data_IF_269004788615
#
_entry.id   IF_269004788615
#
_cell.length_a   1.000
_cell.length_b   1.000
_cell.length_c   1.000
_cell.angle_alpha   90.00
_cell.angle_beta   90.00
_cell.angle_gamma   90.00
#
_symmetry.space_group_name_H-M   'P 1'
#
loop_
_entity.id
_entity.type
_entity.pdbx_description
1 polymer ?
#
# COMPACT_ATOMS: atom_id res chain seq x y z
N UNK A 1 30.09 3.70 80.15
CA UNK A 1 28.81 2.76 80.16
C UNK A 1 28.24 2.41 78.94
N UNK A 2 28.41 1.40 78.49
CA UNK A 2 27.53 1.17 77.20
C UNK A 2 26.61 0.15 77.26
N UNK A 3 25.62 0.70 76.86
CA UNK A 3 24.02 -0.12 76.50
C UNK A 3 23.41 -0.37 75.66
N UNK A 4 23.98 -1.57 75.24
CA UNK A 4 23.87 -2.21 73.77
C UNK A 4 22.38 -2.10 73.98
N UNK A 5 21.77 -2.29 72.60
CA UNK A 5 20.34 -2.05 72.25
C UNK A 5 20.51 -3.48 71.58
N UNK A 6 19.43 -4.32 72.04
CA UNK A 6 18.96 -5.81 71.96
C UNK A 6 18.25 -5.69 70.74
N UNK A 7 17.88 -5.68 69.22
CA UNK A 7 17.08 -6.24 68.48
C UNK A 7 16.51 -7.04 68.91
N UNK A 8 15.18 -6.56 69.22
CA UNK A 8 14.02 -7.93 69.19
C UNK A 8 13.91 -8.65 67.06
N UNK A 9 14.12 -10.03 67.53
CA UNK A 9 14.31 -10.42 66.25
C UNK A 9 12.42 -10.60 66.03
N UNK A 10 12.42 -10.02 64.71
CA UNK A 10 10.77 -10.21 64.51
C UNK A 10 10.40 -11.60 63.64
N UNK A 11 9.26 -12.01 64.18
CA UNK A 11 9.32 -13.50 63.92
C UNK A 11 9.35 -14.21 62.92
N UNK A 12 9.82 -15.68 61.96
CA UNK A 12 10.00 -15.83 61.08
C UNK A 12 8.34 -16.31 60.47
N UNK A 13 7.57 -15.10 59.96
CA UNK A 13 6.41 -15.66 59.17
C UNK A 13 6.31 -17.14 58.67
N UNK A 14 5.58 -17.82 59.29
CA UNK A 14 4.93 -19.59 58.77
C UNK A 14 4.14 -18.90 57.46
N UNK A 15 4.79 -18.84 56.31
CA UNK A 15 4.48 -18.42 54.93
C UNK A 15 3.94 -19.47 54.32
N UNK A 16 2.78 -20.36 54.11
CA UNK A 16 2.31 -21.60 53.23
C UNK A 16 2.10 -21.54 52.05
N UNK A 17 3.03 -22.47 50.90
CA UNK A 17 2.87 -22.14 49.54
C UNK A 17 1.74 -22.26 49.21
N UNK A 18 0.46 -22.92 49.83
CA UNK A 18 -0.86 -22.84 49.47
C UNK A 18 -1.41 -21.76 49.52
N UNK A 19 -1.67 -20.63 50.12
CA UNK A 19 -1.86 -19.40 50.80
C UNK A 19 -1.40 -18.45 50.15
N UNK A 20 -1.32 -17.84 49.01
CA UNK A 20 -1.18 -16.06 48.50
C UNK A 20 -1.07 -15.12 49.71
N UNK A 21 0.42 -14.58 49.43
CA UNK A 21 0.48 -13.26 50.36
C UNK A 21 0.09 -11.91 50.37
N UNK A 22 -1.16 -11.57 50.85
CA UNK A 22 -1.82 -10.67 50.80
C UNK A 22 -0.93 -8.87 50.57
N UNK A 23 -0.14 -9.29 51.37
CA UNK A 23 0.89 -7.82 51.33
C UNK A 23 1.72 -7.79 49.81
N UNK A 24 1.71 -9.06 49.22
CA UNK A 24 2.80 -9.11 48.21
C UNK A 24 1.84 -9.40 46.71
N UNK A 25 0.88 -9.04 47.18
CA UNK A 25 -0.30 -9.13 46.14
C UNK A 25 -0.96 -8.01 45.48
N UNK A 26 -1.03 -7.68 44.15
CA UNK A 26 -1.55 -6.91 43.88
C UNK A 26 -2.85 -7.19 43.51
N UNK A 27 -3.96 -7.03 44.21
CA UNK A 27 -5.26 -7.41 44.02
C UNK A 27 -5.90 -6.74 42.56
N UNK A 28 -5.99 -5.45 42.52
CA UNK A 28 -6.69 -4.80 41.29
C UNK A 28 -6.16 -5.43 39.81
N UNK A 29 -4.47 -5.50 40.20
CA UNK A 29 -4.00 -6.36 38.94
C UNK A 29 -4.69 -7.38 38.37
N UNK A 30 -4.69 -8.85 39.58
CA UNK A 30 -5.36 -10.05 39.52
C UNK A 30 -6.49 -9.78 39.27
N UNK A 31 -7.41 -9.05 39.42
CA UNK A 31 -8.92 -8.76 39.36
C UNK A 31 -9.11 -8.14 37.94
N UNK A 32 -8.44 -7.39 37.30
CA UNK A 32 -8.31 -6.88 36.23
C UNK A 32 -7.81 -8.40 35.01
N UNK A 33 -6.84 -8.85 35.28
CA UNK A 33 -6.75 -10.14 34.66
C UNK A 33 -7.14 -11.10 34.31
N UNK A 34 -7.90 -11.49 35.20
CA UNK A 34 -9.04 -12.84 35.47
C UNK A 34 -10.32 -12.19 34.60
N UNK A 35 -10.46 -10.71 34.75
CA UNK A 35 -11.50 -10.01 33.87
C UNK A 35 -11.49 -10.09 32.16
N UNK A 36 -10.39 -9.73 31.88
CA UNK A 36 -10.00 -9.86 30.74
C UNK A 36 -10.09 -11.11 29.98
N UNK A 37 -9.16 -12.07 31.12
CA UNK A 37 -8.92 -13.50 30.80
C UNK A 37 -10.43 -14.18 30.22
N UNK A 38 -11.66 -13.88 31.33
CA UNK A 38 -12.80 -14.07 31.29
C UNK A 38 -14.06 -13.56 29.72
N UNK A 39 -13.74 -12.38 29.11
CA UNK A 39 -13.76 -11.78 28.75
C UNK A 39 -13.52 -12.11 27.09
N UNK A 40 -12.07 -12.74 27.35
CA UNK A 40 -11.35 -13.11 25.81
C UNK A 40 -12.01 -14.92 25.68
N UNK A 41 -12.27 -15.52 26.54
CA UNK A 41 -13.08 -16.60 26.79
C UNK A 41 -14.93 -16.87 26.03
N UNK A 42 -14.89 -15.61 26.82
CA UNK A 42 -16.45 -15.30 26.15
C UNK A 42 -16.77 -15.27 24.97
N UNK A 43 -16.00 -14.36 24.65
CA UNK A 43 -16.19 -13.12 22.90
C UNK A 43 -15.72 -13.96 21.70
N UNK A 44 -14.72 -14.68 22.32
CA UNK A 44 -13.33 -15.46 21.60
C UNK A 44 -12.63 -14.04 21.05
N UNK A 45 -11.35 -14.52 20.56
CA UNK A 45 -10.83 -13.69 19.86
C UNK A 45 -11.26 -12.32 18.66
N UNK A 46 -12.47 -12.32 18.75
CA UNK A 46 -13.14 -11.82 17.72
C UNK A 46 -13.75 -10.33 18.32
N UNK A 47 -13.33 -9.90 19.43
CA UNK A 47 -13.15 -8.65 19.69
C UNK A 47 -11.78 -7.74 20.23
N UNK A 48 -11.01 -7.77 19.58
CA UNK A 48 -10.03 -6.72 19.39
C UNK A 48 -10.80 -5.71 18.45
N UNK A 49 -11.42 -5.00 19.43
CA UNK A 49 -11.75 -3.86 18.69
C UNK A 49 -10.82 -3.07 17.98
N UNK A 50 -10.84 -2.57 16.65
CA UNK A 50 -9.84 -2.04 15.69
C UNK A 50 -9.37 -0.73 16.48
N UNK A 51 -8.33 -1.40 17.30
CA UNK A 51 -7.62 0.14 18.35
C UNK A 51 -6.60 0.97 17.06
N UNK A 52 -6.77 1.66 16.90
CA UNK A 52 -5.54 2.83 16.04
C UNK A 52 -4.14 2.43 16.44
N UNK A 53 -3.57 2.26 15.78
CA UNK A 53 -1.92 2.01 16.01
C UNK A 53 -1.50 3.32 17.39
N UNK A 54 -1.76 4.19 17.18
CA UNK A 54 -1.72 5.12 18.02
C UNK A 54 -2.18 4.33 19.51
N UNK A 55 -3.86 4.34 19.06
CA UNK A 55 -4.05 3.80 21.06
C UNK A 55 -3.60 2.54 21.58
N UNK A 56 -2.99 1.76 20.91
CA UNK A 56 -1.81 0.36 21.23
C UNK A 56 -1.01 1.05 21.58
N UNK A 57 -0.33 1.79 21.02
CA UNK A 57 1.08 2.18 21.07
C UNK A 57 0.94 2.53 22.44
N UNK A 58 -0.20 3.57 22.80
CA UNK A 58 -0.46 4.64 23.93
C UNK A 58 -0.96 3.12 24.89
N UNK A 59 -1.61 2.40 24.90
CA UNK A 59 -1.95 0.87 26.04
C UNK A 59 -0.97 0.26 26.15
N UNK A 60 0.59 0.13 25.31
CA UNK A 60 1.41 -0.52 25.76
C UNK A 60 2.27 0.14 26.73
N UNK A 61 2.71 1.92 26.28
CA UNK A 61 3.15 2.88 27.12
C UNK A 61 2.44 2.70 28.58
N UNK A 62 0.98 2.72 28.76
CA UNK A 62 0.65 2.53 29.77
C UNK A 62 0.86 1.20 30.57
N UNK A 63 0.57 -0.02 30.36
CA UNK A 63 0.94 -1.01 30.76
C UNK A 63 2.60 -1.20 30.81
N UNK A 64 3.35 -0.48 30.31
CA UNK A 64 4.40 -0.74 30.66
C UNK A 64 4.95 0.96 31.97
N UNK A 65 4.45 1.40 31.86
CA UNK A 65 4.47 2.30 33.24
C UNK A 65 3.50 1.93 34.66
N UNK A 66 2.75 1.43 34.21
CA UNK A 66 1.66 0.62 35.62
C UNK A 66 2.20 -0.91 36.13
N UNK A 67 3.84 -0.73 35.10
CA UNK A 67 3.81 -2.29 35.56
C UNK A 67 3.05 -3.50 35.09
N UNK A 68 1.85 -3.82 34.53
CA UNK A 68 0.89 -4.31 34.05
C UNK A 68 1.63 -5.70 33.41
N UNK A 69 3.15 -5.89 32.95
CA UNK A 69 3.96 -6.93 32.11
C UNK A 69 3.97 -7.97 33.36
N UNK A 70 3.15 -8.21 34.34
CA UNK A 70 3.36 -8.96 35.19
C UNK A 70 2.93 -10.38 34.85
N UNK A 71 3.46 -12.11 34.97
CA UNK A 71 2.89 -12.91 34.27
C UNK A 71 2.11 -13.74 35.34
N UNK A 72 2.28 -13.10 36.70
CA UNK A 72 1.79 -13.80 37.80
C UNK A 72 0.90 -12.83 38.23
N UNK A 73 -0.84 -13.42 38.58
CA UNK A 73 -1.65 -12.85 39.34
C UNK A 73 -1.49 -13.58 40.89
N UNK A 74 -0.72 -14.18 41.41
CA UNK A 74 -0.93 -14.69 43.20
C UNK A 74 0.84 -14.42 43.06
N UNK A 75 1.35 -13.93 44.34
CA UNK A 75 2.32 -13.73 44.92
C UNK A 75 2.67 -14.39 46.08
N UNK A 76 3.97 -15.47 46.53
CA UNK A 76 3.90 -16.07 47.59
C UNK A 76 5.77 -15.15 47.96
N UNK A 77 5.84 -15.11 49.00
CA UNK A 77 6.88 -14.84 49.42
C UNK A 77 8.55 -15.67 49.56
N UNK A 78 7.81 -17.12 49.59
CA UNK A 78 8.72 -18.35 49.87
C UNK A 78 9.33 -18.95 48.66
N UNK A 79 10.55 -18.78 48.41
CA UNK A 79 11.02 -19.71 46.97
C UNK A 79 10.65 -20.95 48.16
N UNK A 80 10.04 -22.24 47.07
CA UNK A 80 9.83 -23.64 47.71
C UNK A 80 11.04 -24.02 47.89
N UNK A 81 10.88 -25.23 48.84
CA UNK A 81 12.54 -25.95 49.13
C UNK A 81 12.41 -27.10 48.05
N UNK A 82 13.76 -27.31 47.63
CA UNK A 82 13.66 -27.82 46.14
C UNK A 82 13.28 -29.29 46.72
N UNK A 83 12.80 -30.03 46.13
CA UNK A 83 12.28 -31.26 46.35
C UNK A 83 13.71 -32.18 46.62
N UNK A 84 13.79 -32.67 47.89
CA UNK A 84 14.73 -33.93 48.19
C UNK A 84 14.17 -35.40 46.84
N UNK A 85 15.35 -35.33 46.09
CA UNK A 85 15.83 -36.27 45.21
C UNK A 85 14.05 -36.47 43.81
N UNK A 86 14.63 -35.51 43.01
CA UNK A 86 14.19 -35.63 41.29
C UNK A 86 15.77 -35.51 40.53
N UNK A 87 16.26 -36.28 39.72
CA UNK A 87 17.43 -36.17 39.12
C UNK A 87 16.52 -35.32 37.51
N UNK A 88 16.45 -34.21 37.73
CA UNK A 88 16.62 -32.97 36.86
C UNK A 88 17.80 -32.92 36.32
N UNK A 89 17.91 -33.18 35.14
CA UNK A 89 18.90 -33.08 33.86
C UNK A 89 18.73 -31.43 33.58
N UNK A 90 19.68 -30.50 34.84
CA UNK A 90 19.84 -29.44 34.15
C UNK A 90 20.26 -29.61 32.63
N UNK A 91 19.49 -29.25 31.76
CA UNK A 91 19.36 -28.80 30.66
C UNK A 91 19.61 -27.48 30.50
N UNK A 92 20.87 -27.03 30.23
CA UNK A 92 21.48 -25.68 29.98
C UNK A 92 20.55 -24.88 28.61
N UNK A 93 19.43 -23.74 29.07
CA UNK A 93 19.03 -22.72 28.15
C UNK A 93 20.13 -22.33 27.32
N UNK A 94 20.47 -23.20 26.52
CA UNK A 94 20.98 -22.69 25.26
C UNK A 94 19.97 -21.82 24.53
N UNK A 95 19.35 -20.95 24.59
CA UNK A 95 18.61 -19.68 23.87
C UNK A 95 18.94 -20.08 22.52
N UNK A 96 18.80 -21.04 21.58
CA UNK A 96 18.97 -21.40 20.12
C UNK A 96 18.86 -19.71 19.97
N UNK A 97 19.13 -19.41 19.19
CA UNK A 97 18.62 -18.41 18.31
C UNK A 97 17.49 -18.87 17.35
N UNK A 98 16.59 -17.65 17.97
CA UNK A 98 15.14 -17.80 16.96
C UNK A 98 15.08 -18.03 15.87
N UNK A 99 15.10 -18.56 14.53
CA UNK A 99 15.10 -18.74 13.38
C UNK A 99 14.86 -17.93 13.55
N UNK A 100 15.30 -16.47 12.33
CA UNK A 100 14.39 -15.41 11.69
C UNK A 100 12.95 -16.03 11.21
N UNK A 101 12.18 -15.69 11.66
CA UNK A 101 10.89 -15.74 11.52
C UNK A 101 9.95 -15.58 10.12
N UNK A 102 10.43 -16.46 9.30
CA UNK A 102 10.19 -15.44 7.87
C UNK A 102 8.32 -14.79 8.17
N UNK A 103 8.57 -13.48 7.19
CA UNK A 103 7.51 -12.95 7.00
C UNK A 103 6.41 -13.46 6.56
N UNK A 104 5.09 -14.01 7.10
CA UNK A 104 4.22 -14.43 6.53
C UNK A 104 3.50 -13.40 5.73
N UNK A 105 3.53 -13.80 4.18
CA UNK A 105 2.41 -13.14 3.20
C UNK A 105 1.18 -13.75 3.29
N UNK A 106 -0.12 -13.13 3.16
CA UNK A 106 -1.40 -14.00 3.38
C UNK A 106 -1.41 -13.80 1.41
N UNK A 107 -1.99 -15.40 1.41
CA UNK A 107 -1.89 -15.72 -0.29
C UNK A 107 -3.63 -15.18 -0.25
N UNK A 108 -4.41 -14.75 0.41
CA UNK A 108 -5.88 -14.83 0.09
C UNK A 108 -5.98 -12.89 0.15
N UNK A 109 -6.77 -12.34 -1.12
CA UNK A 109 -7.16 -11.00 -0.67
C UNK A 109 -7.76 -10.59 0.63
N UNK A 110 -7.54 -9.24 1.23
CA UNK A 110 -7.90 -9.00 2.39
C UNK A 110 -9.34 -8.01 2.11
N UNK A 111 -9.61 -7.72 0.95
CA UNK A 111 -10.79 -7.17 0.62
C UNK A 111 -10.77 -7.36 -1.12
N UNK A 112 -12.18 -7.26 -1.94
CA UNK A 112 -12.24 -7.77 -2.90
C UNK A 112 -13.54 -6.49 -3.30
N UNK A 113 -13.43 -5.66 -4.24
CA UNK A 113 -14.61 -4.85 -4.80
C UNK A 113 -14.70 -4.65 -6.28
N UNK A 114 -16.44 -4.75 -6.38
CA UNK A 114 -16.68 -4.92 -7.90
C UNK A 114 -16.06 -3.94 -8.32
N UNK A 115 -15.84 -4.23 -9.94
CA UNK A 115 -15.59 -3.00 -10.78
C UNK A 115 -16.61 -3.44 -12.36
N UNK A 116 -17.57 -3.08 -11.61
CA UNK A 116 -18.88 -3.25 -13.65
C UNK A 116 -18.43 -2.44 -14.04
N UNK A 117 -18.54 -3.05 -15.65
CA UNK A 117 -18.34 -2.56 -16.52
C UNK A 117 -17.10 -1.43 -16.87
N UNK A 118 -15.67 -2.14 -15.61
CA UNK A 118 -14.36 -1.87 -16.19
C UNK A 118 -13.86 -2.00 -17.75
N UNK A 119 -13.68 -1.26 -18.50
CA UNK A 119 -13.02 -1.53 -19.51
C UNK A 119 -12.13 -2.98 -20.04
N UNK A 120 -11.95 -3.96 -20.69
CA UNK A 120 -10.77 -4.97 -20.80
C UNK A 120 -9.98 -4.62 -22.06
N UNK A 121 -9.25 -3.38 -21.75
CA UNK A 121 -8.36 -2.91 -22.97
C UNK A 121 -6.84 -2.69 -22.30
N UNK A 122 -5.86 -4.02 -22.65
CA UNK A 122 -4.85 -3.65 -21.83
C UNK A 122 -3.51 -2.40 -21.30
N UNK A 123 -4.03 -1.56 -23.01
CA UNK A 123 -3.14 -0.45 -22.92
C UNK A 123 -3.87 0.70 -22.18
N UNK A 124 -5.01 0.97 -21.54
CA UNK A 124 -5.72 1.44 -20.67
C UNK A 124 -4.93 1.24 -19.04
N UNK A 125 -5.17 2.83 -18.74
CA UNK A 125 -4.58 3.05 -16.84
C UNK A 125 -5.51 3.12 -16.11
N UNK A 126 -6.60 2.72 -15.92
CA UNK A 126 -8.18 2.91 -15.53
C UNK A 126 -8.32 2.97 -13.72
N UNK A 127 -7.00 2.89 -13.34
CA UNK A 127 -7.22 2.78 -11.17
C UNK A 127 -5.97 3.50 -11.02
N UNK A 128 -5.99 4.06 -9.94
CA UNK A 128 -5.24 5.17 -9.31
C UNK A 128 -5.28 5.12 -7.82
N UNK A 129 -4.03 5.15 -6.79
CA UNK A 129 -4.77 5.08 -5.41
C UNK A 129 -3.97 6.50 -4.58
N UNK A 130 -4.55 7.29 -4.45
CA UNK A 130 -4.40 8.51 -3.89
C UNK A 130 -3.61 8.52 -2.69
N UNK A 131 -3.03 9.65 -2.63
CA UNK A 131 -2.39 10.15 -0.89
C UNK A 131 -2.81 9.79 -0.20
N UNK A 132 -4.32 10.39 -0.31
CA UNK A 132 -5.49 10.48 0.80
C UNK A 132 -6.04 8.96 1.10
N UNK A 133 -5.78 7.84 0.39
CA UNK A 133 -6.18 6.80 0.81
C UNK A 133 -7.53 6.23 0.09
N UNK A 134 -7.37 7.10 -1.27
CA UNK A 134 -8.82 7.14 -2.00
C UNK A 134 -8.54 6.62 -3.07
N UNK A 135 -8.95 5.47 -3.78
CA UNK A 135 -9.17 4.37 -5.03
C UNK A 135 -10.05 5.77 -5.82
N UNK A 136 -9.28 5.09 -6.98
CA UNK A 136 -9.78 6.17 -8.28
C UNK A 136 -10.22 5.21 -9.44
N UNK A 137 -11.18 4.75 -9.84
CA UNK A 137 -11.60 3.43 -10.65
C UNK A 137 -12.38 3.87 -12.05
N UNK A 138 -11.77 4.29 -13.14
CA UNK A 138 -12.99 4.58 -14.41
C UNK A 138 -13.38 2.98 -15.05
N UNK A 139 -14.89 3.04 -14.49
CA UNK A 139 -15.57 2.34 -15.18
C UNK A 139 -16.67 2.88 -16.45
N UNK A 140 -16.05 2.64 -17.55
CA UNK A 140 -16.51 3.30 -18.88
C UNK A 140 -15.97 4.78 -18.88
N UNK A 141 -17.43 5.54 -18.51
CA UNK A 141 -17.59 6.83 -19.05
C UNK A 141 -17.92 7.45 -17.47
N UNK A 142 -17.19 6.51 -16.19
CA UNK A 142 -18.12 7.12 -14.69
C UNK A 142 -16.66 7.00 -14.25
N UNK A 143 -16.46 7.81 -13.35
CA UNK A 143 -15.13 7.46 -12.57
C UNK A 143 -15.93 7.39 -11.30
N UNK A 144 -15.52 6.21 -10.36
CA UNK A 144 -16.19 5.76 -9.14
C UNK A 144 -14.65 6.26 -8.06
N UNK A 145 -15.10 6.88 -6.79
CA UNK A 145 -14.30 6.65 -5.91
C UNK A 145 -14.63 5.58 -4.56
N UNK A 146 -12.95 5.16 -4.02
CA UNK A 146 -13.53 4.18 -2.86
C UNK A 146 -12.58 4.86 -1.48
N UNK A 147 -13.15 5.20 -0.68
CA UNK A 147 -12.06 5.86 0.18
C UNK A 147 -11.87 4.39 1.33
N UNK A 148 -10.84 3.92 1.37
CA UNK A 148 -10.24 2.59 1.67
C UNK A 148 -10.26 3.20 3.33
N UNK A 149 -10.34 4.02 4.10
CA UNK A 149 -10.41 4.46 5.43
C UNK A 149 -11.69 4.13 6.24
N UNK A 150 -12.77 4.63 5.52
CA UNK A 150 -14.26 4.48 5.80
C UNK A 150 -14.80 3.06 4.65
N UNK A 151 -14.75 3.02 4.01
CA UNK A 151 -14.84 1.83 3.31
C UNK A 151 -15.91 2.18 2.23
N UNK A 152 -16.61 3.59 1.89
CA UNK A 152 -17.55 4.16 1.58
C UNK A 152 -17.23 4.47 -0.35
N UNK A 153 -18.20 4.33 -0.88
CA UNK A 153 -18.25 4.07 -2.80
C UNK A 153 -18.79 5.26 -3.08
N UNK A 154 -18.53 6.21 -3.89
CA UNK A 154 -19.29 7.55 -4.87
C UNK A 154 -18.59 7.41 -6.02
N UNK A 155 -20.29 7.78 -6.35
CA UNK A 155 -19.62 7.78 -8.13
C UNK A 155 -18.94 9.63 -7.88
N UNK A 156 -17.85 9.71 -8.63
CA UNK A 156 -17.62 10.89 -8.91
C UNK A 156 -17.51 12.06 -10.52
N UNK A 157 -17.89 11.16 -11.29
CA UNK A 157 -18.28 12.42 -12.69
C UNK A 157 -18.54 10.72 -13.45
N UNK A 158 -19.87 11.16 -14.29
CA UNK A 158 -20.14 10.53 -15.28
C UNK A 158 -19.79 11.72 -16.45
N UNK A 159 -19.07 11.07 -17.37
CA UNK A 159 -18.35 11.75 -18.76
C UNK A 159 -19.28 11.48 -19.72
N UNK A 160 -19.88 12.78 -20.45
CA UNK A 160 -20.26 12.72 -21.89
C UNK A 160 -20.64 11.51 -22.69
N UNK A 161 -21.25 10.71 -23.40
CA UNK A 161 -21.33 9.50 -24.21
C UNK A 161 -20.27 9.99 -25.49
N UNK A 162 -20.08 11.16 -25.81
CA UNK A 162 -19.61 12.12 -27.15
C UNK A 162 -17.99 11.90 -27.18
N UNK A 163 -17.57 12.18 -25.39
CA UNK A 163 -16.51 12.53 -25.05
C UNK A 163 -15.40 11.19 -24.46
N UNK A 164 -15.91 10.58 -23.96
CA UNK A 164 -15.81 9.00 -23.16
C UNK A 164 -15.56 7.91 -23.95
N UNK A 165 -15.02 7.00 -23.68
CA UNK A 165 -14.62 6.37 -22.39
C UNK A 165 -13.14 7.27 -21.61
N UNK A 166 -13.53 6.99 -20.50
CA UNK A 166 -12.23 7.23 -19.63
C UNK A 166 -11.28 6.25 -20.17
N UNK A 167 -9.85 6.82 -20.78
CA UNK A 167 -8.56 5.84 -20.88
C UNK A 167 -7.74 6.28 -19.81
N UNK A 168 -7.43 6.66 -18.91
CA UNK A 168 -6.63 6.87 -18.29
C UNK A 168 -7.21 7.53 -16.69
N UNK A 169 -6.91 7.70 -16.05
CA UNK A 169 -6.43 8.31 -14.58
C UNK A 169 -5.20 8.68 -13.56
N UNK A 170 -5.14 9.88 -13.27
CA UNK A 170 -4.07 9.78 -12.01
C UNK A 170 -4.29 10.70 -11.09
N UNK A 171 -4.28 10.15 -9.98
CA UNK A 171 -3.84 11.29 -8.98
C UNK A 171 -2.88 12.44 -8.99
N UNK A 172 -3.06 13.79 -8.70
CA UNK A 172 -1.90 14.51 -8.19
C UNK A 172 -1.12 14.16 -7.27
N UNK A 173 0.26 14.72 -7.14
CA UNK A 173 0.69 14.18 -5.51
C UNK A 173 0.36 15.27 -4.46
N UNK A 174 -0.64 15.87 -4.91
CA UNK A 174 -1.08 16.95 -3.74
C UNK A 174 -2.58 16.05 -2.93
N UNK A 175 -2.98 15.11 -3.59
CA UNK A 175 -3.74 13.73 -3.67
C UNK A 175 -5.28 15.13 -3.25
N UNK A 176 -5.36 15.93 -3.90
CA UNK A 176 -6.59 16.79 -4.48
C UNK A 176 -7.23 17.06 -5.31
N UNK A 177 -6.34 16.64 -6.39
CA UNK A 177 -6.80 16.86 -8.14
C UNK A 177 -6.36 15.36 -8.43
N UNK A 178 -8.00 15.04 -9.55
CA UNK A 178 -7.34 13.77 -10.35
C UNK A 178 -6.91 14.30 -12.10
N UNK A 179 -6.75 13.71 -12.75
CA UNK A 179 -6.69 13.82 -13.97
C UNK A 179 -7.34 12.68 -14.82
N UNK A 180 -7.97 13.13 -15.74
CA UNK A 180 -8.77 12.25 -16.35
C UNK A 180 -8.12 11.98 -18.09
N UNK A 181 -7.75 11.02 -18.19
CA UNK A 181 -7.31 11.16 -20.05
C UNK A 181 -8.36 10.08 -20.56
N UNK A 182 -9.06 10.92 -21.78
CA UNK A 182 -10.26 10.41 -22.56
C UNK A 182 -9.85 9.97 -23.52
N UNK A 183 -10.82 9.08 -24.53
CA UNK A 183 -10.96 8.69 -25.54
C UNK A 183 -11.01 9.38 -26.66
N UNK A 184 -11.88 10.78 -26.50
CA UNK A 184 -11.76 11.94 -27.70
C UNK A 184 -10.30 12.88 -27.82
N UNK A 185 -9.29 12.45 -27.08
CA UNK A 185 -8.10 13.01 -27.10
C UNK A 185 -7.83 14.20 -25.89
N UNK A 186 -8.97 14.50 -25.32
CA UNK A 186 -9.00 15.34 -24.01
C UNK A 186 -8.30 14.58 -22.97
N UNK A 187 -8.10 15.70 -22.21
CA UNK A 187 -7.68 15.14 -20.56
C UNK A 187 -8.34 16.46 -19.75
N UNK A 188 -9.03 15.83 -18.94
CA UNK A 188 -10.11 16.53 -18.02
C UNK A 188 -8.93 17.08 -16.48
N UNK A 189 -9.19 18.14 -15.92
CA UNK A 189 -8.64 17.76 -14.29
C UNK A 189 -9.20 18.81 -13.45
N UNK A 190 -9.66 17.37 -12.38
CA UNK A 190 -11.07 17.69 -11.52
C UNK A 190 -10.03 18.29 -10.29
N UNK A 191 -10.80 18.56 -9.23
CA UNK A 191 -11.15 19.30 -8.01
C UNK A 191 -11.71 17.81 -7.04
N UNK A 192 -11.14 16.96 -6.28
CA UNK A 192 -12.12 16.02 -5.97
C UNK A 192 -12.80 16.71 -4.44
N UNK A 193 -12.54 17.76 -4.18
CA UNK A 193 -12.99 18.60 -2.31
C UNK A 193 -14.19 18.95 -3.10
N UNK A 194 -14.48 20.17 -4.47
CA UNK A 194 -15.16 20.73 -4.36
C UNK A 194 -16.31 19.48 -6.01
N UNK A 195 -15.72 18.71 -6.10
CA UNK A 195 -16.35 18.25 -6.81
C UNK A 195 -16.67 18.72 -8.76
N UNK A 196 -15.22 19.26 -8.91
CA UNK A 196 -15.53 20.50 -10.05
C UNK A 196 -14.28 20.05 -10.79
N UNK A 197 -14.54 20.46 -12.52
CA UNK A 197 -13.50 20.30 -13.45
C UNK A 197 -13.37 21.85 -13.33
N UNK A 198 -11.89 21.45 -12.91
CA UNK A 198 -10.98 22.98 -13.00
C UNK A 198 -10.88 23.19 -14.33
N UNK A 199 -10.15 22.53 -15.67
CA UNK A 199 -10.03 22.80 -16.52
C UNK A 199 -9.38 21.55 -17.37
N UNK A 200 -9.89 21.46 -19.07
CA UNK A 200 -9.65 20.49 -19.97
C UNK A 200 -8.24 21.03 -20.73
N UNK A 201 -7.18 20.15 -20.88
CA UNK A 201 -6.35 19.81 -21.98
C UNK A 201 -6.42 19.56 -23.17
N UNK A 202 -6.27 20.17 -24.09
CA UNK A 202 -6.51 19.26 -25.47
C UNK A 202 -5.50 20.44 -26.84
N UNK A 203 -6.11 20.14 -27.92
CA UNK A 203 -5.30 20.34 -29.21
C UNK A 203 -3.68 19.49 -29.26
N UNK A 204 -3.63 18.64 -28.34
CA UNK A 204 -1.89 18.04 -28.73
C UNK A 204 -2.39 16.55 -29.04
N UNK A 205 -3.24 16.10 -28.35
CA UNK A 205 -3.39 14.67 -28.84
C UNK A 205 -4.16 14.33 -30.13
N UNK A 206 -3.89 13.31 -31.14
CA UNK A 206 -4.92 13.38 -31.73
C UNK A 206 -5.66 11.80 -31.54
N UNK A 207 -5.74 11.05 -31.00
CA UNK A 207 -6.24 9.74 -30.42
C UNK A 207 -6.04 9.97 -28.80
N UNK A 208 -6.91 8.85 -28.15
CA UNK A 208 -6.98 8.71 -26.78
C UNK A 208 -6.03 8.76 -26.45
N UNK A 209 -5.86 9.40 -24.59
CA UNK A 209 -4.90 9.59 -23.82
C UNK A 209 -4.96 8.13 -23.05
N UNK A 210 -4.20 7.12 -23.28
CA UNK A 210 -3.91 6.09 -22.47
C UNK A 210 -3.15 6.39 -21.18
N UNK A 211 -1.92 7.07 -20.97
CA UNK A 211 -1.44 6.97 -20.29
C UNK A 211 -1.58 8.56 -19.12
N UNK A 212 -1.23 8.52 -17.98
CA UNK A 212 -0.80 10.08 -17.47
C UNK A 212 0.15 9.77 -16.03
N UNK A 213 0.94 10.77 -16.01
CA UNK A 213 2.24 10.57 -14.79
C UNK A 213 2.45 11.98 -14.51
N UNK A 214 2.14 12.59 -13.11
CA UNK A 214 2.89 13.56 -12.56
C UNK A 214 3.75 13.88 -12.02
N UNK A 215 4.40 15.10 -12.20
CA UNK A 215 5.52 15.35 -11.46
C UNK A 215 5.18 16.61 -10.93
N UNK A 216 5.55 16.79 -10.10
CA UNK A 216 4.47 18.00 -9.05
C UNK A 216 3.29 18.77 -9.79
N UNK A 217 3.74 19.83 -10.84
CA UNK A 217 2.59 20.47 -11.34
C UNK A 217 2.86 20.33 -12.80
N UNK A 218 3.61 19.85 -13.16
CA UNK A 218 3.79 19.06 -14.34
C UNK A 218 2.83 17.49 -14.60
N UNK A 219 1.95 17.81 -15.43
CA UNK A 219 1.11 16.19 -16.15
C UNK A 219 1.50 16.22 -17.57
N UNK A 220 2.14 14.77 -17.65
CA UNK A 220 2.69 14.36 -18.77
C UNK A 220 1.64 13.07 -18.87
N UNK A 221 1.51 13.44 -20.57
CA UNK A 221 0.28 13.11 -21.03
C UNK A 221 1.15 11.63 -22.11
N UNK A 222 0.59 10.66 -21.78
CA UNK A 222 1.02 9.84 -23.35
C UNK A 222 -0.40 9.43 -24.33
N UNK A 223 -0.08 9.35 -25.15
CA UNK A 223 -1.53 9.27 -26.58
C UNK A 223 -1.54 7.98 -27.28
N UNK A 224 -2.34 7.51 -27.62
CA UNK A 224 -2.42 6.54 -28.85
C UNK A 224 -1.64 6.95 -29.50
N UNK A 225 -1.40 8.13 -30.26
CA UNK A 225 -0.70 8.80 -31.33
C UNK A 225 0.91 8.69 -30.86
N UNK A 226 1.04 7.94 -30.36
CA UNK A 226 2.70 7.98 -29.84
C UNK A 226 3.04 9.03 -29.22
N UNK A 227 2.37 10.26 -28.89
CA UNK A 227 3.04 11.45 -28.30
C UNK A 227 3.20 10.84 -26.75
N UNK A 228 4.34 12.15 -26.10
CA UNK A 228 3.98 11.94 -24.77
C UNK A 228 4.31 13.68 -24.59
N UNK A 229 3.53 14.65 -23.83
CA UNK A 229 3.64 15.66 -23.28
C UNK A 229 3.68 16.14 -22.32
N UNK A 230 4.24 17.01 -21.65
CA UNK A 230 4.54 17.95 -20.93
C UNK A 230 3.25 18.92 -20.44
N UNK A 231 2.68 19.31 -19.33
CA UNK A 231 1.55 19.88 -19.31
C UNK A 231 1.94 20.51 -18.23
N UNK A 232 1.87 21.90 -17.80
CA UNK A 232 2.19 22.80 -16.70
C UNK A 232 0.86 23.37 -16.49
N UNK A 233 0.06 22.58 -15.66
CA UNK A 233 -1.73 22.60 -15.14
C UNK A 233 -2.13 24.02 -14.79
N UNK A 234 -1.08 24.72 -14.27
CA UNK A 234 -1.05 26.19 -14.18
C UNK A 234 -1.18 27.32 -14.91
N UNK A 235 -0.60 27.66 -16.16
CA UNK A 235 -0.60 27.99 -17.20
C UNK A 235 -1.31 28.22 -17.97
N UNK A 236 -1.97 28.61 -19.28
CA UNK A 236 -3.04 28.99 -20.19
C UNK A 236 -2.68 27.69 -21.24
N UNK A 237 -1.34 28.60 -21.69
CA UNK A 237 -0.62 27.61 -22.62
C UNK A 237 -0.04 26.50 -22.15
N UNK A 238 -0.51 25.20 -21.80
CA UNK A 238 -0.23 24.36 -21.17
C UNK A 238 1.16 23.31 -21.59
N UNK A 239 1.36 23.26 -22.87
CA UNK A 239 2.35 22.68 -23.33
C UNK A 239 3.54 23.25 -22.98
N UNK A 240 4.57 22.43 -22.77
CA UNK A 240 5.79 23.08 -22.11
C UNK A 240 6.96 22.18 -22.55
N UNK A 241 6.42 20.77 -22.82
CA UNK A 241 7.49 20.28 -23.41
C UNK A 241 6.77 18.79 -24.14
N UNK A 242 7.67 18.42 -24.97
CA UNK A 242 7.29 17.00 -25.89
C UNK A 242 8.22 15.60 -26.18
N UNK A 243 8.12 14.93 -25.83
CA UNK A 243 9.23 13.45 -26.08
C UNK A 243 8.27 13.09 -27.65
N UNK A 244 9.32 12.63 -28.26
CA UNK A 244 8.68 12.10 -29.41
C UNK A 244 9.95 10.92 -29.86
N UNK A 245 9.66 9.64 -30.12
CA UNK A 245 10.21 8.18 -30.33
C UNK A 245 10.05 7.09 -30.46
N UNK A 246 8.28 7.14 -30.14
CA UNK A 246 7.15 6.23 -29.96
C UNK A 246 6.60 5.92 -31.03
N UNK A 247 6.13 4.88 -31.48
CA UNK A 247 5.26 4.94 -33.27
C UNK A 247 4.02 4.23 -32.84
N UNK A 248 3.97 3.69 -31.56
CA UNK A 248 3.17 2.71 -31.16
C UNK A 248 2.05 3.85 -29.39
N UNK A 249 0.75 3.23 -29.47
CA UNK A 249 0.49 3.85 -28.24
C UNK A 249 1.31 3.52 -26.88
N UNK A 250 0.98 4.81 -25.96
CA UNK A 250 1.95 4.56 -24.97
C UNK A 250 0.78 4.36 -24.07
N UNK A 251 1.23 3.21 -23.25
CA UNK A 251 0.39 2.47 -22.23
C UNK A 251 1.23 2.54 -20.75
N UNK A 252 2.55 2.59 -21.13
CA UNK A 252 3.51 2.59 -19.52
C UNK A 252 3.83 4.00 -19.74
N UNK A 253 3.78 5.20 -18.29
CA UNK A 253 4.02 5.93 -18.41
C UNK A 253 4.63 6.48 -16.92
N UNK A 254 5.70 6.95 -16.33
CA UNK A 254 6.50 6.80 -15.18
C UNK A 254 7.46 7.91 -14.71
N UNK A 255 6.96 8.86 -14.06
CA UNK A 255 8.12 9.71 -13.46
C UNK A 255 8.92 8.90 -12.23
N UNK A 256 10.47 8.93 -12.37
CA UNK A 256 11.03 8.85 -11.19
C UNK A 256 11.10 9.69 -10.15
N UNK A 257 11.06 9.04 -8.92
CA UNK A 257 11.41 9.78 -7.55
C UNK A 257 11.80 11.23 -7.54
N UNK A 258 12.89 11.26 -7.91
CA UNK A 258 13.36 12.82 -8.34
C UNK A 258 13.06 13.99 -9.44
N UNK A 259 12.19 13.39 -10.03
CA UNK A 259 11.49 14.18 -10.97
C UNK A 259 11.82 14.29 -12.39
N UNK A 260 13.60 13.62 -12.14
CA UNK A 260 14.58 14.19 -13.72
C UNK A 260 14.46 12.97 -14.42
N UNK A 261 13.98 11.63 -14.50
CA UNK A 261 13.91 11.06 -15.05
C UNK A 261 11.98 10.83 -15.44
N UNK A 262 11.69 10.77 -16.56
CA UNK A 262 10.73 10.01 -17.37
C UNK A 262 11.09 8.51 -17.92
N UNK A 263 10.19 7.67 -17.68
CA UNK A 263 10.28 6.26 -18.52
C UNK A 263 8.90 6.30 -18.89
N UNK A 264 8.92 6.01 -20.62
CA UNK A 264 7.76 5.19 -21.24
C UNK A 264 8.11 4.31 -22.07
N UNK A 265 7.15 3.58 -22.19
CA UNK A 265 6.80 1.94 -22.78
C UNK A 265 5.39 2.03 -23.61
N UNK A 266 5.84 1.61 -24.62
CA UNK A 266 4.98 1.50 -25.92
C UNK A 266 4.34 0.39 -26.88
N UNK A 267 3.20 0.18 -27.09
CA UNK A 267 2.49 -0.81 -28.30
C UNK A 267 3.82 -1.04 -29.47
N UNK A 268 4.77 0.00 -29.55
CA UNK A 268 5.90 -0.12 -30.45
C UNK A 268 7.47 -1.67 -29.55
N UNK A 269 6.76 -1.86 -28.37
CA UNK A 269 7.58 -2.91 -27.85
C UNK A 269 8.65 -2.46 -27.01
N UNK A 270 9.18 -0.72 -27.13
CA UNK A 270 10.09 -0.13 -26.62
C UNK A 270 9.70 0.39 -25.12
N UNK A 271 11.36 0.50 -24.77
CA UNK A 271 11.14 1.30 -23.60
C UNK A 271 11.75 2.75 -23.61
N UNK A 272 11.64 4.20 -23.52
CA UNK A 272 12.74 4.76 -23.41
C UNK A 272 12.43 5.37 -22.23
N UNK A 273 13.57 5.59 -21.73
CA UNK A 273 14.34 6.82 -20.43
C UNK A 273 14.73 7.79 -21.22
N UNK A 274 13.54 9.11 -20.41
CA UNK A 274 14.03 10.56 -21.11
C UNK A 274 14.82 11.55 -19.91
N UNK A 275 15.44 12.41 -20.70
CA UNK A 275 15.83 13.20 -19.19
C UNK A 275 15.12 14.45 -19.40
N UNK A 276 14.40 15.23 -18.33
CA UNK A 276 13.41 16.31 -17.52
C UNK A 276 14.14 17.65 -18.75
N UNK A 277 15.58 17.47 -18.41
CA UNK A 277 16.18 19.03 -18.98
C UNK A 277 16.26 18.74 -20.61
N UNK A 278 15.97 17.71 -21.62
CA UNK A 278 16.21 17.09 -22.59
C UNK A 278 14.86 17.39 -23.40
N UNK A 279 14.01 17.68 -22.96
CA UNK A 279 12.31 17.52 -23.75
C UNK A 279 11.93 18.00 -24.94
N UNK A 280 12.88 17.48 -25.51
CA UNK A 280 12.95 18.21 -27.14
C UNK A 280 13.78 17.13 -27.73
N UNK A 281 14.50 16.20 -27.61
CA UNK A 281 15.16 15.81 -28.92
C UNK A 281 16.31 14.40 -28.85
N UNK A 282 16.40 13.67 -27.50
CA UNK A 282 17.10 12.26 -27.43
C UNK A 282 16.38 11.69 -26.26
N UNK A 283 16.11 10.11 -26.35
CA UNK A 283 16.11 9.68 -25.29
C UNK A 283 17.01 9.44 -24.57
N UNK A 284 17.52 9.50 -22.95
CA UNK A 284 19.01 8.97 -21.99
C UNK A 284 19.06 7.39 -22.72
N UNK A 285 18.11 6.12 -22.86
CA UNK A 285 18.13 4.99 -23.21
C UNK A 285 17.17 4.50 -23.76
N UNK A 286 16.77 3.31 -24.51
CA UNK A 286 15.94 2.93 -25.72
C UNK A 286 16.56 1.29 -24.86
N UNK A 287 14.99 0.76 -24.99
CA UNK A 287 15.55 -0.65 -24.69
C UNK A 287 14.62 -1.37 -25.36
N UNK A 288 14.70 -2.39 -26.59
CA UNK A 288 13.94 -2.89 -27.39
C UNK A 288 13.71 -4.30 -27.71
N UNK A 289 14.24 -4.49 -26.67
CA UNK A 289 14.79 -6.44 -25.81
C UNK A 289 12.93 -6.74 -25.92
N UNK A 290 12.16 -6.03 -25.25
CA UNK A 290 11.11 -6.60 -25.54
C UNK A 290 10.17 -7.04 -26.78
N UNK A 291 9.10 -8.02 -26.82
CA UNK A 291 8.66 -8.45 -28.25
C UNK A 291 7.46 -8.31 -27.70
N UNK A 292 6.85 -7.98 -26.58
CA UNK A 292 5.38 -6.93 -26.85
C UNK A 292 5.13 -5.62 -25.64
N UNK A 293 4.04 -5.53 -26.19
CA UNK A 293 3.63 -4.05 -25.27
C UNK A 293 4.24 -3.70 -23.95
N UNK A 294 4.85 -2.53 -23.60
CA UNK A 294 5.42 -2.27 -22.37
C UNK A 294 4.38 -0.97 -21.50
N UNK A 295 3.47 -2.01 -20.79
CA UNK A 295 2.75 -0.85 -19.59
C UNK A 295 3.48 -0.83 -18.62
N UNK A 296 4.01 -1.93 -18.39
CA UNK A 296 4.47 -2.32 -16.67
C UNK A 296 5.63 -1.79 -16.03
N UNK A 297 5.71 -0.47 -16.26
CA UNK A 297 6.75 0.29 -15.35
C UNK A 297 6.65 0.72 -13.95
N UNK A 298 8.08 0.37 -13.48
CA UNK A 298 8.13 1.21 -11.87
C UNK A 298 9.44 1.84 -11.35
N UNK A 299 9.82 2.35 -10.40
CA UNK A 299 10.95 3.04 -11.14
C UNK A 299 11.34 2.28 -8.75
N UNK A 300 12.59 1.95 -8.81
CA UNK A 300 12.90 1.63 -7.58
C UNK A 300 12.78 2.95 -6.86
N UNK A 301 12.09 2.82 -5.14
CA UNK A 301 12.01 4.03 -4.30
C UNK A 301 13.20 4.36 -3.84
N UNK A 302 13.86 3.02 -3.54
CA UNK A 302 14.86 3.37 -2.84
C UNK A 302 16.56 3.80 -3.36
N UNK A 303 16.48 3.40 -5.06
CA UNK A 303 17.87 3.91 -5.74
C UNK A 303 17.11 4.34 -7.11
N UNK A 304 17.68 6.03 -6.76
CA UNK A 304 16.80 6.86 -7.57
C UNK A 304 17.24 6.98 -9.00
N UNK A 305 18.27 5.60 -9.62
CA UNK A 305 18.89 5.33 -10.78
C UNK A 305 18.45 4.52 -11.53
N UNK A 306 17.61 3.37 -10.69
CA UNK A 306 16.90 2.17 -10.76
C UNK A 306 15.70 2.05 -10.82
N UNK A 307 15.25 1.86 -12.73
CA UNK A 307 14.34 1.53 -13.17
C UNK A 307 14.05 0.10 -13.23
N UNK A 308 12.84 -0.34 -12.16
CA UNK A 308 13.06 -2.07 -12.24
C UNK A 308 11.60 -2.07 -13.16
N UNK A 309 12.04 -2.28 -13.97
CA UNK A 309 10.92 -3.20 -15.09
C UNK A 309 10.12 -4.16 -14.62
N UNK A 310 8.81 -4.34 -14.31
CA UNK A 310 8.01 -5.68 -14.11
C UNK A 310 7.37 -5.90 -14.90
N UNK A 311 8.14 -6.71 -15.89
CA UNK A 311 7.12 -7.09 -17.05
C UNK A 311 6.29 -8.00 -17.11
N UNK A 312 4.68 -7.66 -17.33
CA UNK A 312 3.98 -8.47 -17.25
C UNK A 312 3.54 -8.32 -18.70
N UNK A 313 4.06 -9.47 -19.47
CA UNK A 313 4.18 -10.03 -20.57
C UNK A 313 2.53 -10.60 -20.91
N UNK A 314 1.67 -10.18 -21.64
CA UNK A 314 0.61 -10.76 -21.96
C UNK A 314 1.13 -12.26 -23.45
N UNK A 315 0.82 -13.22 -22.65
CA UNK A 315 0.92 -14.19 -23.62
C UNK A 315 -0.55 -14.34 -24.12
N UNK A 316 -0.50 -13.87 -25.77
CA UNK A 316 -2.09 -13.99 -26.41
C UNK A 316 -2.65 -15.28 -26.29
N UNK A 317 -4.04 -15.54 -25.75
CA UNK A 317 -4.40 -16.80 -25.97
C UNK A 317 -4.27 -16.89 -27.48
N UNK A 318 -3.43 -18.19 -28.36
CA UNK A 318 -3.71 -18.60 -29.30
C UNK A 318 -5.31 -19.41 -29.52
N UNK A 319 -5.59 -18.68 -30.45
CA UNK A 319 -7.44 -19.49 -30.84
C UNK A 319 -6.90 -20.73 -31.15
N UNK A 320 -7.54 -21.34 -30.71
CA UNK A 320 -7.87 -23.03 -30.55
C UNK A 320 -8.24 -23.13 -31.76
N UNK A 321 -7.44 -23.84 -33.21
CA UNK A 321 -7.62 -24.26 -33.86
C UNK A 321 -8.61 -25.58 -34.59
N UNK A 322 -9.70 -25.74 -33.90
CA UNK A 322 -10.44 -27.15 -34.27
C UNK A 322 -10.40 -28.22 -35.36
N UNK A 323 -8.86 -28.58 -35.18
CA UNK A 323 -8.81 -29.74 -36.01
C UNK A 323 -10.30 -30.72 -36.21
N UNK A 324 -11.16 -30.50 -37.18
CA UNK A 324 -12.23 -31.69 -37.03
C UNK A 324 -11.18 -33.05 -37.79
N UNK A 325 -11.37 -34.53 -37.84
CA UNK A 325 -10.87 -35.34 -37.63
C UNK A 325 -11.75 -36.00 -38.61
N UNK A 326 -11.03 -36.09 -40.01
CA UNK A 326 -11.62 -36.89 -41.56
C UNK A 326 -10.64 -37.90 -41.98
N UNK A 327 -11.24 -39.27 -41.58
CA UNK A 327 -11.24 -40.51 -42.09
C UNK A 327 -10.94 -40.92 -43.25
N UNK A 328 -9.88 -41.31 -43.68
CA UNK A 328 -9.55 -42.60 -44.51
C UNK A 328 -7.94 -43.06 -44.24
#
# INVERSE_FOLDING_TARGET
MNWKEHGRKIPKENLDRFIPNRSAMDFDFAHHALTEALIEARDGKKKARELSPSKEAYRKRLAETLGLNRTRILAFRNKPQPPLHSHYHSASLHQQPLKPRRRRIPQSCSKVLDAPNILDDFYLNLLDWGSRNVLAIALGHTLCLWDASTGSVSEFVTIEEDQGPITSISWAPDGSHVALGLNNSQVQLWDSSSIRKIRTLNGVHHSRVGSLAWNNHILTTGGMDGKIVNNDVRIRSHVVGTYRGHTGEICGLKWSGSGMQLASGGNDNVVHVWDRSSASSRWLHRLDEHTSAVKALAWCPSNRICLQLVVVEQMGRSSSGTLTPELA
#
